data_IF_342758086317
#
_entry.id   IF_342758086317
#
_cell.length_a   1.000
_cell.length_b   1.000
_cell.length_c   1.000
_cell.angle_alpha   90.00
_cell.angle_beta   90.00
_cell.angle_gamma   90.00
#
_symmetry.space_group_name_H-M   'P 1'
#
loop_
_entity.id
_entity.type
_entity.pdbx_description
1 polymer ?
#
# COMPACT_ATOMS: atom_id res chain seq x y z
N UNK A 1 -2.55 -2.85 4.50
CA UNK A 1 -4.04 -3.00 5.07
C UNK A 1 -4.42 -2.87 5.91
N UNK A 2 -5.24 -2.06 6.34
CA UNK A 2 -5.63 -2.16 8.50
C UNK A 2 -7.09 -2.69 8.12
N UNK A 3 -7.18 -3.80 8.09
CA UNK A 3 -8.27 -4.54 8.76
C UNK A 3 -8.75 -3.87 9.32
N UNK A 4 -10.03 -3.20 9.45
CA UNK A 4 -10.77 -2.80 10.31
C UNK A 4 -11.67 -3.84 10.88
N UNK A 5 -11.02 -4.50 11.94
CA UNK A 5 -11.80 -5.22 12.90
C UNK A 5 -12.22 -4.65 13.98
N UNK A 6 -13.08 -4.56 14.33
CA UNK A 6 -13.50 -4.04 15.84
C UNK A 6 -13.66 -2.82 16.44
N UNK A 7 -14.84 -2.38 16.71
CA UNK A 7 -15.33 -1.24 17.23
C UNK A 7 -14.66 -0.06 16.19
N UNK A 8 -15.10 0.47 15.21
CA UNK A 8 -15.54 1.53 15.84
C UNK A 8 -15.53 2.60 15.15
N UNK A 9 -16.36 2.87 15.02
CA UNK A 9 -16.94 4.72 14.62
C UNK A 9 -15.43 5.85 14.82
N UNK A 10 -14.84 5.94 16.28
CA UNK A 10 -13.76 5.95 16.44
C UNK A 10 -12.54 5.85 15.15
N UNK A 11 -12.03 4.90 14.40
CA UNK A 11 -11.09 4.62 13.43
C UNK A 11 -11.77 5.27 12.34
N UNK A 12 -12.67 5.25 11.96
CA UNK A 12 -13.54 5.06 10.98
C UNK A 12 -13.19 6.62 11.12
N UNK A 13 -14.02 7.46 11.76
CA UNK A 13 -14.03 8.73 12.02
C UNK A 13 -12.60 9.38 11.67
N UNK A 14 -11.36 9.04 12.21
CA UNK A 14 -10.00 9.31 12.32
C UNK A 14 -9.50 9.13 10.84
N UNK A 15 -9.81 8.21 10.12
CA UNK A 15 -9.34 8.31 8.24
C UNK A 15 -10.12 9.07 7.80
N UNK A 16 -11.55 9.69 8.11
CA UNK A 16 -12.42 10.41 7.15
C UNK A 16 -11.44 11.64 7.96
N UNK A 17 -11.21 12.13 8.67
CA UNK A 17 -10.98 13.54 9.19
C UNK A 17 -9.59 13.30 8.87
N UNK A 18 -8.72 12.51 9.29
CA UNK A 18 -7.13 13.12 9.03
C UNK A 18 -6.63 12.67 7.18
N UNK A 19 -7.22 12.01 6.27
CA UNK A 19 -7.72 11.81 4.83
C UNK A 19 -8.40 13.05 4.34
N UNK A 20 -9.49 13.84 4.52
CA UNK A 20 -10.10 14.01 3.70
C UNK A 20 -9.98 15.63 4.17
N UNK A 21 -10.64 15.39 5.49
CA UNK A 21 -10.00 17.28 6.19
C UNK A 21 -8.78 17.62 5.88
N UNK A 22 -7.49 17.08 6.24
CA UNK A 22 -6.15 17.37 5.99
C UNK A 22 -5.81 17.50 4.55
N UNK A 23 -6.25 16.39 3.89
CA UNK A 23 -6.23 16.75 2.30
C UNK A 23 -6.60 18.62 1.80
N UNK A 24 -8.24 18.71 2.05
CA UNK A 24 -8.67 19.54 1.57
C UNK A 24 -7.84 21.06 2.20
N UNK A 25 -7.89 20.99 3.38
CA UNK A 25 -6.94 22.17 4.11
C UNK A 25 -5.62 22.54 3.16
N UNK A 26 -4.94 21.24 2.89
CA UNK A 26 -4.06 20.87 2.06
C UNK A 26 -4.15 22.09 0.39
N UNK A 27 -5.02 21.52 -0.37
CA UNK A 27 -5.65 22.09 -1.46
C UNK A 27 -5.75 23.44 -1.28
N UNK A 28 -6.69 23.98 -0.28
CA UNK A 28 -7.31 25.50 -0.23
C UNK A 28 -5.43 26.09 0.31
N UNK A 29 -4.72 25.76 0.62
CA UNK A 29 -3.11 26.69 1.06
C UNK A 29 -2.38 25.97 -0.31
N UNK A 30 -2.23 25.03 -1.18
CA UNK A 30 -1.72 25.06 -2.26
C UNK A 30 -2.57 26.27 -3.56
N UNK A 31 -3.88 26.26 -3.49
CA UNK A 31 -4.63 27.18 -4.64
C UNK A 31 -4.25 28.62 -3.83
N UNK A 32 -4.25 29.14 -2.56
CA UNK A 32 -3.82 30.17 -2.00
C UNK A 32 -2.23 30.40 -2.67
N UNK A 33 -1.09 29.99 -2.54
CA UNK A 33 0.33 29.65 -3.00
C UNK A 33 0.78 29.37 -3.85
N UNK A 34 0.15 28.95 -5.03
CA UNK A 34 -0.49 28.72 -6.29
C UNK A 34 0.82 27.34 -6.22
N UNK A 35 0.41 26.53 -5.53
CA UNK A 35 1.53 25.49 -5.95
C UNK A 35 0.31 24.62 -6.56
N UNK A 36 0.85 24.06 -8.04
CA UNK A 36 0.20 23.70 -9.16
C UNK A 36 0.41 21.75 -9.09
N UNK A 37 1.53 21.31 -8.17
CA UNK A 37 1.99 19.92 -8.83
C UNK A 37 1.73 18.93 -7.34
N UNK A 38 1.04 17.93 -7.24
CA UNK A 38 0.75 17.19 -6.68
C UNK A 38 1.11 15.47 -6.88
N UNK A 39 1.97 14.87 -6.08
CA UNK A 39 1.62 13.23 -6.03
C UNK A 39 1.12 13.14 -4.84
N UNK A 40 0.08 12.37 -4.81
CA UNK A 40 -0.87 11.46 -3.88
C UNK A 40 -0.51 10.38 -3.79
N UNK A 41 0.00 9.73 -2.56
CA UNK A 41 0.20 8.52 -1.95
C UNK A 41 -1.86 7.67 -1.77
N UNK A 42 -1.59 7.48 -3.35
CA UNK A 42 -2.79 6.51 -3.06
C UNK A 42 -2.92 4.97 -2.58
N UNK A 43 -3.44 3.78 -2.93
CA UNK A 43 -3.21 2.68 -2.16
C UNK A 43 -3.84 1.68 -3.47
N UNK A 44 -3.69 0.54 -3.39
CA UNK A 44 -4.16 -1.18 -4.10
C UNK A 44 -5.48 -1.28 -3.59
N UNK A 45 -5.46 -1.01 -2.18
CA UNK A 45 -7.43 -0.82 -1.94
C UNK A 45 -8.42 -0.38 -2.31
N UNK A 46 -7.94 0.96 -3.55
CA UNK A 46 -9.04 1.10 -4.10
C UNK A 46 -9.78 0.16 -5.22
N UNK A 47 -8.95 -0.59 -5.93
CA UNK A 47 -9.31 -2.00 -6.51
C UNK A 47 -10.01 -2.28 -5.96
N UNK A 48 -10.50 -2.87 -4.30
CA UNK A 48 -11.24 -3.75 -3.74
C UNK A 48 -10.65 -5.58 -4.18
N UNK A 49 -11.66 -5.85 -4.40
CA UNK A 49 -11.86 -7.18 -5.39
C UNK A 49 -11.89 -7.49 -6.60
N UNK A 50 -10.00 -7.40 -7.31
CA UNK A 50 -10.14 -7.45 -8.42
C UNK A 50 -10.80 -8.26 -8.96
N UNK A 51 -11.36 -8.80 -10.07
CA UNK A 51 -11.29 -10.23 -11.13
C UNK A 51 -10.41 -11.06 -11.49
N UNK A 52 -9.56 -10.34 -11.24
CA UNK A 52 -8.01 -10.92 -12.02
C UNK A 52 -6.74 -10.12 -11.09
N UNK A 53 -5.59 -11.45 -11.53
CA UNK A 53 -4.27 -10.61 -11.26
C UNK A 53 -3.29 -10.87 -12.79
N UNK A 54 -2.40 -10.33 -12.75
CA UNK A 54 -2.22 -8.97 -12.09
C UNK A 54 -2.81 -7.56 -12.34
N UNK A 55 -2.60 -6.58 -11.53
CA UNK A 55 -3.87 -5.75 -11.55
C UNK A 55 -3.25 -3.97 -12.43
N UNK A 56 -3.58 -3.37 -13.19
CA UNK A 56 -3.62 -2.32 -14.34
C UNK A 56 -4.15 -1.54 -13.49
N UNK A 57 -4.08 -0.18 -13.67
CA UNK A 57 -4.23 0.93 -13.31
C UNK A 57 -5.45 1.56 -14.41
N UNK A 58 -6.14 0.75 -15.17
CA UNK A 58 -7.10 0.63 -15.94
C UNK A 58 -8.72 0.17 -14.95
N UNK A 59 -8.36 -1.08 -14.22
CA UNK A 59 -9.49 -1.92 -13.31
C UNK A 59 -10.45 -0.91 -13.06
N UNK A 60 -11.63 -1.36 -12.95
CA UNK A 60 -12.34 -0.97 -11.99
C UNK A 60 -12.47 -0.78 -10.81
N UNK A 61 -13.12 0.10 -9.41
CA UNK A 61 -12.45 0.40 -8.66
C UNK A 61 -13.72 0.23 -7.45
N UNK A 62 -13.31 -0.23 -6.88
CA UNK A 62 -14.92 -1.17 -5.87
C UNK A 62 -14.04 -1.38 -4.29
N UNK A 63 -13.92 -0.29 -3.48
CA UNK A 63 -13.46 -0.15 -2.26
C UNK A 63 -14.22 -1.53 -1.25
N UNK A 64 -13.43 -2.16 -0.89
CA UNK A 64 -14.02 -2.78 0.62
C UNK A 64 -14.45 -2.26 1.86
N UNK A 65 -13.46 -1.09 2.50
CA UNK A 65 -13.07 -0.86 3.41
C UNK A 65 -13.17 0.78 3.60
N UNK A 66 -13.53 1.29 4.82
CA UNK A 66 -13.02 2.91 4.84
C UNK A 66 -12.01 3.46 4.33
N UNK A 67 -10.71 2.99 4.63
CA UNK A 67 -9.91 3.44 4.27
C UNK A 67 -8.97 3.33 2.86
N UNK A 68 -9.95 2.25 2.22
CA UNK A 68 -9.67 2.45 0.56
C UNK A 68 -10.93 3.52 0.11
N UNK A 69 -11.39 3.51 0.90
CA UNK A 69 -12.70 4.83 0.31
C UNK A 69 -12.28 6.05 0.65
N UNK A 70 -11.35 6.24 1.58
CA UNK A 70 -10.91 7.51 1.89
C UNK A 70 -9.84 7.92 0.67
N UNK A 71 -9.17 7.25 0.19
CA UNK A 71 -8.34 7.28 -1.28
C UNK A 71 -8.73 7.23 -2.57
N UNK A 72 -10.04 6.24 -2.47
CA UNK A 72 -10.49 6.97 -3.71
C UNK A 72 -11.45 8.33 -4.05
N UNK A 73 -12.19 8.69 -2.59
CA UNK A 73 -12.79 10.11 -2.98
C UNK A 73 -11.35 10.74 -2.94
N UNK A 74 -10.38 10.89 -2.87
CA UNK A 74 -9.47 11.55 -2.86
C UNK A 74 -8.52 11.93 -4.47
N UNK A 75 -8.99 10.41 -4.67
CA UNK A 75 -8.82 10.30 -6.18
C UNK A 75 -9.68 10.78 -6.92
N UNK A 76 -10.75 11.12 -6.82
CA UNK A 76 -12.03 11.67 -7.35
C UNK A 76 -11.68 13.62 -7.14
N UNK A 77 -11.61 13.66 -6.28
CA UNK A 77 -11.31 14.77 -6.02
C UNK A 77 -10.23 15.74 -6.47
N UNK A 78 -8.87 15.02 -6.67
CA UNK A 78 -7.71 15.70 -7.27
C UNK A 78 -8.19 15.06 -8.91
N UNK A 79 -9.03 14.38 -9.11
CA UNK A 79 -9.08 14.72 -10.68
C UNK A 79 -10.06 15.97 -10.91
N UNK A 80 -10.85 15.98 -10.08
CA UNK A 80 -12.15 17.45 -10.47
C UNK A 80 -11.37 18.57 -10.31
N UNK A 81 -10.36 18.92 -9.57
CA UNK A 81 -9.20 19.98 -9.00
C UNK A 81 -8.57 19.97 -10.20
N UNK A 82 -8.35 19.00 -11.07
CA UNK A 82 -7.77 19.30 -12.35
C UNK A 82 -8.23 19.76 -13.19
N UNK A 83 -9.51 19.52 -13.60
CA UNK A 83 -10.38 19.73 -14.37
C UNK A 83 -11.05 21.23 -14.02
N UNK A 84 -11.14 21.26 -13.02
CA UNK A 84 -11.53 22.80 -12.87
C UNK A 84 -10.61 23.47 -13.36
N UNK A 85 -9.03 23.09 -13.16
CA UNK A 85 -8.06 23.67 -13.35
C UNK A 85 -6.67 23.22 -14.33
N UNK A 86 -6.86 23.24 -15.02
CA UNK A 86 -5.69 22.37 -16.39
C UNK A 86 -4.20 22.55 -15.88
N UNK A 87 -3.97 23.30 -15.07
CA UNK A 87 -2.61 23.76 -14.46
C UNK A 87 -2.16 23.06 -13.55
N UNK A 88 -3.20 22.47 -12.86
CA UNK A 88 -2.94 21.41 -11.49
C UNK A 88 -2.59 20.36 -12.19
N UNK A 89 -1.37 19.52 -12.21
CA UNK A 89 -1.14 18.37 -12.21
C UNK A 89 -0.85 17.46 -10.89
N UNK A 90 -1.85 16.22 -11.54
CA UNK A 90 -1.67 15.38 -10.14
C UNK A 90 -0.81 13.64 -10.56
N UNK A 91 -0.03 12.93 -9.68
CA UNK A 91 0.08 12.05 -9.87
C UNK A 91 -0.66 10.95 -8.65
N UNK A 92 -1.42 10.09 -8.87
CA UNK A 92 -1.64 8.99 -8.21
C UNK A 92 -0.85 7.93 -8.02
N UNK A 93 -0.33 7.61 -6.88
CA UNK A 93 0.74 6.29 -7.14
C UNK A 93 -0.24 5.24 -5.95
N UNK A 94 -0.51 4.32 -6.73
CA UNK A 94 -1.46 3.30 -6.07
C UNK A 94 -0.25 2.10 -5.96
N UNK A 95 -0.12 2.04 -4.25
CA UNK A 95 0.97 1.03 -4.18
C UNK A 95 0.64 0.21 -3.00
N UNK A 96 1.35 -1.12 -2.72
CA UNK A 96 0.91 -2.45 -2.59
C UNK A 96 1.44 -2.35 -1.19
N UNK A 97 1.98 -3.46 -0.69
CA UNK A 97 2.29 -3.69 0.81
C UNK A 97 3.63 -3.23 0.94
N UNK A 98 3.87 -1.80 1.34
CA UNK A 98 5.68 -1.21 1.31
C UNK A 98 6.20 -2.18 2.57
N UNK A 99 7.22 -3.05 2.56
CA UNK A 99 7.93 -3.36 3.98
C UNK A 99 9.09 -3.37 3.77
N UNK A 100 10.47 -3.62 4.71
CA UNK A 100 11.85 -4.05 4.86
C UNK A 100 11.72 -2.41 5.54
N UNK A 101 13.63 -1.77 5.70
CA UNK A 101 13.97 -0.59 7.04
C UNK A 101 15.03 0.26 5.91
N UNK A 102 15.48 1.14 5.60
CA UNK A 102 16.43 1.11 4.85
C UNK A 102 17.81 0.97 5.52
N UNK A 103 18.75 -0.07 5.03
CA UNK A 103 20.12 -0.71 4.94
C UNK A 103 21.06 -0.30 6.26
N UNK A 104 20.51 1.12 6.46
CA UNK A 104 21.15 2.10 7.92
C UNK A 104 20.70 1.78 9.19
N UNK A 105 19.57 1.01 8.98
CA UNK A 105 18.86 0.65 10.32
C UNK A 105 18.13 1.75 11.17
N UNK A 106 18.35 3.25 10.44
CA UNK A 106 18.21 4.17 11.07
C UNK A 106 16.32 4.68 10.98
N UNK A 107 16.31 3.89 9.84
CA UNK A 107 14.97 4.36 9.37
C UNK A 107 14.01 2.95 9.06
N UNK A 108 13.06 2.47 9.86
CA UNK A 108 12.02 1.69 9.56
C UNK A 108 10.33 1.64 10.25
N UNK A 109 10.38 0.88 10.32
CA UNK A 109 8.60 0.68 10.94
C UNK A 109 8.49 0.05 12.43
N UNK A 110 8.07 0.89 12.95
CA UNK A 110 8.16 0.87 14.29
C UNK A 110 6.62 1.17 15.51
N UNK A 111 5.68 0.68 14.90
CA UNK A 111 4.37 1.07 14.87
C UNK A 111 4.17 0.89 16.47
N UNK A 112 2.89 2.34 17.29
CA UNK A 112 2.79 1.81 18.28
C UNK A 112 1.81 0.92 18.90
N UNK A 113 1.73 0.27 19.74
CA UNK A 113 0.78 -0.73 20.23
C UNK A 113 1.14 -1.81 19.25
N UNK A 114 0.08 -3.33 19.06
CA UNK A 114 0.11 -4.02 18.51
C UNK A 114 -0.08 -3.62 16.73
N UNK A 115 0.78 -3.87 16.16
CA UNK A 115 1.08 -4.28 14.85
C UNK A 115 0.11 -4.51 13.85
N UNK A 116 -0.70 -4.10 12.84
CA UNK A 116 -1.50 -3.90 12.20
C UNK A 116 -1.07 -4.68 10.53
N UNK A 117 0.19 -4.23 10.44
CA UNK A 117 1.25 -4.94 9.23
C UNK A 117 1.48 -6.26 9.66
N UNK A 118 2.02 -7.33 8.36
CA UNK A 118 2.38 -8.65 8.71
C UNK A 118 4.03 -8.55 9.08
N UNK A 119 4.79 -7.54 8.34
CA UNK A 119 6.08 -7.43 8.54
C UNK A 119 6.65 -6.67 10.17
N UNK A 120 5.85 -5.94 10.53
CA UNK A 120 6.21 -5.36 11.86
C UNK A 120 5.60 -6.70 12.82
N UNK A 121 4.59 -7.08 12.89
CA UNK A 121 3.89 -7.82 13.85
C UNK A 121 5.00 -9.34 13.83
N UNK A 122 5.62 -9.73 12.54
CA UNK A 122 6.27 -10.98 12.53
C UNK A 122 7.72 -10.22 13.30
N UNK A 123 8.32 -9.20 13.13
CA UNK A 123 9.13 -8.66 13.87
C UNK A 123 9.01 -8.52 15.51
N UNK A 124 8.38 -8.47 16.02
CA UNK A 124 7.32 -7.93 17.52
C UNK A 124 7.93 -9.71 17.85
N UNK A 125 7.20 -10.94 16.90
CA UNK A 125 7.43 -11.82 17.30
C UNK A 125 8.64 -12.60 17.28
N UNK A 126 9.46 -12.53 16.67
CA UNK A 126 10.75 -12.84 16.25
C UNK A 126 11.32 -12.17 17.65
N UNK A 127 11.20 -10.95 18.25
CA UNK A 127 11.89 -10.21 19.67
C UNK A 127 11.49 -10.79 21.02
N UNK A 128 9.88 -11.43 20.86
CA UNK A 128 9.56 -12.20 21.93
C UNK A 128 8.70 -10.86 22.72
N UNK A 129 8.35 -9.71 21.96
CA UNK A 129 7.21 -9.14 22.00
C UNK A 129 6.05 -9.35 22.48
N UNK A 130 5.91 -10.39 21.26
CA UNK A 130 4.21 -11.26 20.92
C UNK A 130 4.85 -12.44 20.97
N UNK A 131 3.53 -13.58 21.47
CA UNK A 131 3.55 -14.68 21.46
C UNK A 131 3.63 -15.83 20.26
N UNK A 132 2.89 -15.13 19.10
CA UNK A 132 2.54 -15.91 17.92
C UNK A 132 2.15 -15.17 16.65
N UNK A 133 2.50 -15.40 15.72
CA UNK A 133 1.55 -15.03 14.71
C UNK A 133 0.13 -15.80 13.84
N UNK A 134 -0.75 -14.72 13.94
CA UNK A 134 -1.89 -15.04 13.44
C UNK A 134 -1.97 -15.26 11.94
N UNK A 135 -1.88 -16.04 11.20
CA UNK A 135 -2.27 -16.15 9.94
C UNK A 135 -3.72 -16.21 9.36
N UNK A 136 -4.39 -15.46 8.69
CA UNK A 136 -5.72 -15.27 8.68
C UNK A 136 -6.44 -15.62 7.68
N UNK A 137 -7.07 -16.95 7.64
CA UNK A 137 -6.96 -18.00 6.73
C UNK A 137 -6.27 -18.83 6.02
N UNK A 138 -6.28 -19.89 5.61
CA UNK A 138 -6.13 -21.26 5.05
C UNK A 138 -6.62 -22.21 4.02
N UNK A 139 -7.61 -21.38 3.50
CA UNK A 139 -8.60 -21.92 2.53
C UNK A 139 -8.70 -20.78 1.56
N UNK A 140 -8.38 -19.88 1.25
CA UNK A 140 -7.97 -19.35 -0.35
C UNK A 140 -7.98 -20.16 -1.44
N UNK A 141 -7.62 -19.54 -2.33
CA UNK A 141 -7.63 -20.47 -3.56
C UNK A 141 -6.21 -19.61 -3.90
N UNK A 142 -5.54 -19.92 -3.61
CA UNK A 142 -3.87 -19.67 -3.14
C UNK A 142 -3.08 -20.94 -3.06
N UNK A 143 -1.90 -21.20 -3.54
CA UNK A 143 -0.68 -22.07 -3.51
C UNK A 143 -0.97 -22.76 -2.38
N UNK A 144 -1.02 -21.73 -1.46
CA UNK A 144 -0.54 -22.37 0.15
C UNK A 144 -2.18 -22.27 0.83
N UNK A 145 -2.62 -21.95 0.28
CA UNK A 145 -4.50 -21.49 1.15
C UNK A 145 -4.42 -19.49 1.87
N UNK A 146 -3.30 -19.20 1.64
CA UNK A 146 -3.42 -18.18 2.67
C UNK A 146 -3.10 -16.86 1.88
N UNK A 147 -3.76 -16.04 2.40
CA UNK A 147 -3.74 -14.51 1.24
C UNK A 147 -2.17 -14.03 0.64
N UNK A 148 -2.35 -13.71 -0.82
CA UNK A 148 -1.27 -13.31 -1.79
C UNK A 148 -1.37 -12.03 -2.04
N UNK A 149 0.23 -11.36 -1.81
CA UNK A 149 0.16 -10.04 -1.69
C UNK A 149 1.63 -9.16 -2.29
N UNK A 150 1.25 -8.31 -2.66
CA UNK A 150 2.63 -7.74 -3.74
C UNK A 150 3.52 -6.73 -2.57
N UNK A 151 4.34 -6.91 -1.89
CA UNK A 151 5.60 -6.93 -1.02
C UNK A 151 6.50 -5.59 -1.67
N UNK A 152 6.52 -4.58 -1.34
CA UNK A 152 7.33 -3.72 -2.08
C UNK A 152 8.66 -2.88 -0.73
N UNK A 153 9.50 -3.29 -1.21
CA UNK A 153 10.76 -1.95 -0.75
C UNK A 153 10.47 -1.03 -0.32
N UNK A 154 10.68 -0.59 0.73
CA UNK A 154 10.21 0.84 1.46
C UNK A 154 10.95 1.68 -0.12
N UNK A 155 12.32 1.47 0.15
CA UNK A 155 13.44 2.35 -0.77
C UNK A 155 13.36 2.29 -1.97
N UNK A 156 12.55 1.65 -2.78
CA UNK A 156 11.75 1.53 -4.20
C UNK A 156 10.56 2.19 -4.33
N UNK A 157 9.79 2.12 -3.03
CA UNK A 157 8.72 3.04 -3.02
C UNK A 157 9.03 4.66 -2.91
N UNK A 158 9.98 4.86 -2.07
CA UNK A 158 10.72 6.18 -2.29
C UNK A 158 10.88 6.83 -3.26
N UNK A 159 11.75 5.60 -4.45
CA UNK A 159 12.12 6.33 -5.49
C UNK A 159 11.16 6.34 -6.36
N UNK A 160 9.87 5.44 -6.34
CA UNK A 160 9.24 5.84 -7.13
C UNK A 160 8.19 7.25 -7.04
N UNK A 161 8.32 7.61 -5.55
CA UNK A 161 7.93 9.11 -5.71
C UNK A 161 9.07 9.99 -6.05
N UNK A 162 9.75 10.12 -6.30
CA UNK A 162 10.79 10.43 -6.74
C UNK A 162 10.45 10.87 -8.45
N UNK A 163 10.59 9.92 -8.69
CA UNK A 163 10.18 9.95 -10.11
C UNK A 163 8.98 10.40 -10.71
N UNK A 164 7.93 10.18 -10.12
CA UNK A 164 6.54 10.89 -9.75
C UNK A 164 6.96 12.68 -9.62
N UNK A 165 7.66 13.19 -8.80
CA UNK A 165 8.37 14.09 -9.07
C UNK A 165 9.26 14.93 -10.21
N UNK A 166 9.48 14.04 -10.90
CA UNK A 166 10.57 13.98 -11.78
C UNK A 166 9.42 14.01 -12.98
N UNK A 167 8.66 13.16 -13.57
CA UNK A 167 7.51 13.24 -14.51
C UNK A 167 6.11 14.64 -14.32
N UNK A 168 6.10 15.52 -12.72
CA UNK A 168 5.19 15.97 -12.84
C UNK A 168 5.81 18.13 -13.48
N UNK A 169 6.94 17.68 -13.82
CA UNK A 169 7.75 18.53 -15.02
C UNK A 169 7.57 18.78 -16.20
N UNK A 170 6.68 17.52 -16.68
CA UNK A 170 6.09 17.39 -17.92
C UNK A 170 4.73 18.01 -18.22
N UNK A 171 4.12 18.21 -17.10
CA UNK A 171 2.72 19.01 -16.65
C UNK A 171 1.93 17.85 -17.19
N UNK A 172 1.62 16.62 -16.56
CA UNK A 172 1.11 15.51 -17.30
C UNK A 172 -0.40 15.41 -17.37
N UNK A 173 -1.12 16.81 -16.42
CA UNK A 173 -2.39 16.78 -15.91
C UNK A 173 -2.85 15.17 -14.71
N UNK A 174 -3.57 14.67 -15.23
CA UNK A 174 -4.02 13.58 -13.74
C UNK A 174 -3.05 12.48 -14.33
N UNK A 175 -2.27 11.57 -13.89
CA UNK A 175 -1.38 10.25 -14.13
C UNK A 175 -1.68 9.09 -12.80
N UNK A 176 -2.26 8.24 -13.02
CA UNK A 176 -2.18 6.93 -12.47
C UNK A 176 -1.03 6.28 -12.66
N UNK A 177 -0.78 5.70 -11.24
CA UNK A 177 0.74 4.34 -11.79
C UNK A 177 0.38 3.63 -10.53
N UNK A 178 0.85 1.99 -10.66
CA UNK A 178 0.87 0.81 -9.99
C UNK A 178 2.34 1.19 -9.57
N UNK A 179 2.78 0.85 -8.19
CA UNK A 179 4.03 0.89 -7.54
C UNK A 179 3.94 -0.65 -6.55
N UNK A 180 4.22 -1.66 -7.27
CA UNK A 180 4.43 -3.31 -6.38
C UNK A 180 5.93 -3.22 -7.16
N UNK A 181 5.99 -4.78 -6.68
CA UNK A 181 7.14 -5.73 -7.39
C UNK A 181 6.30 -6.56 -8.66
N UNK A 182 5.42 -6.60 -8.89
CA UNK A 182 4.78 -7.50 -9.80
C UNK A 182 5.06 -9.09 -10.22
N UNK A 183 4.90 -8.90 -8.55
CA UNK A 183 4.81 -10.33 -7.79
C UNK A 183 4.51 -10.81 -6.58
N UNK A 184 3.33 -12.18 -6.51
CA UNK A 184 2.82 -12.12 -5.29
C UNK A 184 3.31 -13.42 -4.49
N UNK A 185 3.08 -12.87 -3.20
CA UNK A 185 3.63 -13.69 -2.14
C UNK A 185 2.70 -13.86 -0.57
N UNK A 186 2.79 -15.56 -0.63
CA UNK A 186 1.80 -15.51 0.59
C UNK A 186 2.65 -15.04 1.73
N UNK A 187 1.14 -15.30 2.81
CA UNK A 187 1.72 -15.05 3.88
C UNK A 187 2.27 -15.73 4.83
N UNK A 188 2.65 -17.19 4.16
CA UNK A 188 3.26 -18.11 4.88
C UNK A 188 4.83 -18.01 4.00
N UNK A 189 4.98 -17.81 2.82
CA UNK A 189 5.86 -17.42 1.87
C UNK A 189 6.75 -16.16 3.08
N UNK A 190 6.13 -14.88 3.63
CA UNK A 190 6.67 -13.63 4.27
C UNK A 190 7.24 -14.31 5.31
N UNK A 191 6.56 -15.28 6.20
CA UNK A 191 7.03 -16.20 7.51
C UNK A 191 8.27 -16.93 6.96
N UNK A 192 7.79 -17.79 6.32
CA UNK A 192 9.45 -18.63 6.13
C UNK A 192 10.90 -17.71 5.83
N UNK A 193 10.87 -16.54 4.81
CA UNK A 193 12.07 -16.66 4.05
C UNK A 193 12.07 -15.57 5.25
N UNK A 194 11.39 -14.82 6.49
CA UNK A 194 11.99 -14.22 7.80
C UNK A 194 12.54 -14.99 8.54
N UNK A 195 12.02 -16.55 9.14
CA UNK A 195 12.60 -17.26 9.79
C UNK A 195 14.27 -17.79 9.16
N UNK A 196 14.36 -17.76 7.84
CA UNK A 196 15.72 -17.96 6.90
C UNK A 196 16.48 -16.94 7.35
N UNK A 197 15.83 -15.91 7.35
CA UNK A 197 17.07 -14.62 7.46
C UNK A 197 17.11 -14.60 9.16
N UNK A 198 16.45 -15.11 9.61
CA UNK A 198 16.35 -14.80 11.37
C UNK A 198 17.32 -16.30 11.89
N UNK A 199 17.32 -16.96 11.35
CA UNK A 199 17.79 -18.38 11.71
C UNK A 199 17.27 -19.04 12.79
N UNK A 200 15.52 -19.08 12.94
CA UNK A 200 14.76 -19.66 13.77
C UNK A 200 13.48 -19.76 13.27
N UNK A 201 12.51 -20.35 13.69
CA UNK A 201 11.15 -21.15 13.66
C UNK A 201 10.50 -20.16 14.43
N UNK A 202 9.54 -19.36 14.24
CA UNK A 202 8.37 -18.52 14.48
C UNK A 202 7.34 -19.35 14.78
N UNK A 203 6.70 -19.04 16.05
CA UNK A 203 5.63 -19.51 16.35
C UNK A 203 4.49 -19.00 15.38
N UNK A 204 3.41 -19.77 14.51
CA UNK A 204 2.30 -19.04 14.06
C UNK A 204 0.79 -19.86 14.59
N UNK A 205 0.24 -19.54 14.20
CA UNK A 205 -1.51 -19.95 14.33
C UNK A 205 -2.18 -19.48 13.36
N UNK A 206 -3.06 -20.61 12.53
CA UNK A 206 -4.07 -20.40 11.19
C UNK A 206 -5.30 -19.84 12.13
N UNK A 207 -5.87 -18.76 11.96
CA UNK A 207 -7.00 -18.40 12.66
C UNK A 207 -8.14 -18.23 11.34
N UNK A 208 -9.58 -17.55 11.79
CA UNK A 208 -10.09 -17.20 10.57
C UNK A 208 -10.17 -16.13 9.91
N UNK A 209 -10.75 -15.99 8.79
CA UNK A 209 -10.37 -15.32 7.47
C UNK A 209 -10.84 -13.75 7.98
N UNK A 210 -10.30 -12.76 8.03
CA UNK A 210 -10.25 -11.60 8.10
C UNK A 210 -11.66 -10.73 7.45
N UNK A 211 -12.74 -10.55 7.89
CA UNK A 211 -13.94 -9.87 6.73
C UNK A 211 -12.93 -8.62 6.09
N UNK A 212 -13.46 -8.73 4.68
CA UNK A 212 -12.68 -7.79 3.55
C UNK A 212 -11.38 -7.88 3.04
N UNK A 213 -10.26 -9.77 3.36
CA UNK A 213 -9.62 -9.90 2.88
C UNK A 213 -9.93 -10.57 1.74
N UNK A 214 -8.75 -10.27 0.69
CA UNK A 214 -9.16 -11.19 -0.73
C UNK A 214 -7.72 -12.07 -1.39
N UNK A 215 -8.65 -13.10 -1.66
CA UNK A 215 -7.06 -14.22 -2.13
C UNK A 215 -6.42 -13.68 -2.69
N UNK A 216 -6.25 -12.79 -3.88
CA UNK A 216 -4.85 -11.98 -4.03
C UNK A 216 -4.76 -10.85 -4.53
N UNK A 217 -3.55 -10.16 -4.35
CA UNK A 217 -3.78 -8.79 -4.64
C UNK A 217 -2.00 -8.57 -4.96
N UNK A 218 -1.64 -8.15 -6.30
CA UNK A 218 -0.16 -8.03 -6.68
C UNK A 218 -0.54 -7.27 -8.27
N UNK A 219 0.26 -6.59 -8.37
CA UNK A 219 0.78 -5.56 -9.02
C UNK A 219 1.44 -5.81 -11.18
N UNK A 220 0.50 -4.60 -11.72
CA UNK A 220 1.16 -4.82 -13.13
C UNK A 220 1.72 -3.36 -13.43
N UNK A 221 3.61 -3.62 -13.07
CA UNK A 221 3.61 -2.44 -12.93
C UNK A 221 4.56 -2.16 -14.20
N UNK A 222 4.33 -2.48 -15.53
CA UNK A 222 4.13 -2.24 -16.89
C UNK A 222 4.16 -0.14 -17.42
N UNK A 223 3.10 0.18 -16.76
CA UNK A 223 2.99 1.78 -17.43
C UNK A 223 3.87 2.60 -16.52
N UNK A 224 4.36 1.97 -15.00
CA UNK A 224 5.37 2.61 -13.87
C UNK A 224 6.90 2.59 -14.85
N UNK A 225 6.90 1.23 -15.22
CA UNK A 225 8.24 0.75 -15.50
C UNK A 225 8.61 1.59 -17.06
N UNK A 226 7.50 1.99 -18.30
CA UNK A 226 7.60 2.81 -19.55
C UNK A 226 7.82 4.03 -19.23
N UNK A 227 6.75 4.87 -18.35
CA UNK A 227 6.57 6.06 -18.37
C UNK A 227 7.42 7.06 -17.28
N UNK A 228 7.66 6.19 -16.11
CA UNK A 228 8.45 7.16 -15.20
C UNK A 228 9.86 6.06 -14.89
N UNK A 229 10.45 5.30 -15.86
CA UNK A 229 11.69 4.91 -16.06
C UNK A 229 11.86 3.88 -14.73
N UNK A 230 10.75 3.60 -13.98
CA UNK A 230 10.41 3.16 -12.19
C UNK A 230 10.59 1.30 -12.50
N UNK A 231 11.15 0.80 -11.91
CA UNK A 231 11.03 -0.60 -11.25
C UNK A 231 11.21 -0.91 -10.28
N UNK A 232 10.71 -1.82 -9.16
CA UNK A 232 11.20 -2.46 -8.39
C UNK A 232 12.59 -3.37 -8.31
N UNK A 233 13.24 -3.07 -7.67
CA UNK A 233 14.79 -3.59 -7.56
C UNK A 233 15.27 -4.08 -6.55
N UNK A 234 14.35 -4.56 -5.20
CA UNK A 234 14.92 -5.36 -4.45
C UNK A 234 14.19 -6.22 -4.41
N UNK A 235 14.10 -7.80 -3.60
CA UNK A 235 14.08 -8.95 -3.63
C UNK A 235 13.13 -8.71 -2.54
N UNK A 236 12.69 -10.04 -2.13
CA UNK A 236 11.96 -10.62 -0.39
C UNK A 236 13.14 -10.52 0.39
N UNK A 237 14.45 -11.02 -0.34
CA UNK A 237 15.33 -11.37 0.69
C UNK A 237 15.83 -10.02 1.09
N UNK A 238 15.89 -8.54 0.28
CA UNK A 238 16.32 -7.98 0.61
C UNK A 238 15.33 -6.99 1.66
N UNK A 239 14.11 -7.47 1.77
CA UNK A 239 13.29 -6.99 2.17
C UNK A 239 13.34 -7.48 3.95
#
# INVERSE_FOLDING_TARGET
CACLVGSEMCIRDRYYHNNLTGTFILLEKMKKYQVKNFVFSSSATVYGSPKSVPIREDFPLHVTNPYGRTKLILEEVLTDVHTADPAFNVILLRYFNPIGAHRSGRIGENPKGIPNNLLPYITQVAIGKLPKINVFGDDYDTPDGTGVRDYIHVVDLAKGHVKAIEKLKENPGVEIYNLGTGIGYSVLDIIHNFEKACGRKLPYEVTARRPGDIAECYADCSKAKKELGWEAQYTLKDM
#
